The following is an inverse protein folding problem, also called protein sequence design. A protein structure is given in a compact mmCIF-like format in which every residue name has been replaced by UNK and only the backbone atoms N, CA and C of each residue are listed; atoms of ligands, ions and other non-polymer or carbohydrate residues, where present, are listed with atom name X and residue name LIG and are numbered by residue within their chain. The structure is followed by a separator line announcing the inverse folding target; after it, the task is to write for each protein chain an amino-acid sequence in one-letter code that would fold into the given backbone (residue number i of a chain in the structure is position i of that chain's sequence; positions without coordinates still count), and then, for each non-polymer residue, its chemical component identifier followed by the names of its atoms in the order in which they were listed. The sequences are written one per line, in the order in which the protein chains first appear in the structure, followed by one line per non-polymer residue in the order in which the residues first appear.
data_IF_439852921196
#
_entry.id   IF_439852921196
#
_cell.length_a   1.000
_cell.length_b   1.000
_cell.length_c   1.000
_cell.angle_alpha   90.00
_cell.angle_beta   90.00
_cell.angle_gamma   90.00
#
_symmetry.space_group_name_H-M   'P 1'
#
loop_
_entity.id
_entity.type
_entity.pdbx_description
1 polymer ?
#
# COMPACT_ATOMS: atom_id res chain seq x y z
N UNK A 1 -23.89 -2.05 -5.01
CA UNK A 1 -24.77 -3.56 -5.25
C UNK A 1 -24.39 -3.37 -6.48
N UNK A 2 -24.13 -4.70 -7.27
CA UNK A 2 -24.88 -5.05 -8.99
C UNK A 2 -25.66 -4.50 -9.38
N UNK A 3 -26.38 -4.17 -9.94
CA UNK A 3 -27.79 -3.69 -10.48
C UNK A 3 -28.21 -4.92 -10.98
N UNK A 4 -27.70 -5.68 -11.06
CA UNK A 4 -28.37 -6.93 -12.07
C UNK A 4 -28.18 -8.73 -10.92
N UNK A 5 -29.54 -8.83 -11.06
CA UNK A 5 -29.67 -10.14 -10.54
C UNK A 5 -29.28 -11.28 -11.34
N UNK A 6 -28.96 -11.44 -12.23
CA UNK A 6 -28.89 -12.28 -13.31
C UNK A 6 -27.58 -12.48 -13.87
N UNK A 7 -26.44 -13.06 -14.38
CA UNK A 7 -25.94 -12.91 -15.72
C UNK A 7 -26.23 -12.70 -17.02
N UNK A 8 -27.73 -13.11 -17.46
CA UNK A 8 -28.47 -12.67 -18.38
C UNK A 8 -28.76 -11.05 -18.68
N UNK A 9 -29.84 -10.92 -17.29
CA UNK A 9 -29.34 -9.47 -17.41
C UNK A 9 -28.60 -8.34 -17.53
N UNK A 10 -27.15 -8.59 -16.98
CA UNK A 10 -25.99 -7.91 -17.40
C UNK A 10 -25.72 -7.99 -18.44
N UNK A 11 -26.00 -9.69 -19.54
CA UNK A 11 -25.33 -9.39 -20.71
C UNK A 11 -26.45 -8.17 -21.45
N UNK A 12 -27.73 -8.49 -20.81
CA UNK A 12 -28.73 -7.75 -21.74
C UNK A 12 -28.46 -6.15 -21.64
N UNK A 13 -28.36 -5.82 -20.79
CA UNK A 13 -28.19 -4.85 -19.73
C UNK A 13 -26.17 -3.79 -20.95
N UNK A 14 -25.77 -4.76 -20.67
CA UNK A 14 -24.45 -4.34 -21.76
C UNK A 14 -24.39 -4.45 -23.05
N UNK A 15 -25.49 -4.77 -23.52
CA UNK A 15 -25.26 -5.60 -24.94
C UNK A 15 -24.56 -6.09 -25.72
N UNK A 16 -23.70 -7.27 -24.77
CA UNK A 16 -23.00 -8.50 -25.26
C UNK A 16 -22.80 -9.52 -24.14
N UNK A 17 -21.93 -10.46 -24.53
CA UNK A 17 -21.62 -11.11 -23.86
C UNK A 17 -20.60 -10.77 -22.50
N UNK A 18 -20.61 -11.60 -21.69
CA UNK A 18 -19.67 -11.39 -20.21
C UNK A 18 -18.49 -11.63 -20.84
N UNK A 19 -17.54 -11.16 -20.22
CA UNK A 19 -15.98 -11.60 -20.07
C UNK A 19 -15.88 -12.90 -19.02
N UNK A 20 -14.86 -14.03 -19.11
CA UNK A 20 -14.71 -14.67 -17.93
C UNK A 20 -14.43 -13.72 -16.59
N UNK A 21 -13.50 -12.98 -16.76
CA UNK A 21 -13.07 -12.10 -15.20
C UNK A 21 -14.49 -11.35 -14.85
N UNK A 22 -15.57 -11.02 -16.36
CA UNK A 22 -16.52 -10.70 -15.50
C UNK A 22 -17.48 -11.21 -14.62
N UNK A 23 -17.78 -12.83 -15.35
CA UNK A 23 -18.63 -13.87 -15.03
C UNK A 23 -18.14 -14.07 -13.48
N UNK A 24 -16.43 -14.15 -13.35
CA UNK A 24 -16.01 -14.74 -12.03
C UNK A 24 -15.84 -13.18 -10.86
N UNK A 25 -16.07 -12.58 -11.38
CA UNK A 25 -16.70 -10.88 -10.20
C UNK A 25 -18.05 -10.89 -10.16
N UNK A 26 -18.97 -10.97 -11.04
CA UNK A 26 -20.54 -10.84 -11.08
C UNK A 26 -20.50 -12.30 -9.92
N UNK A 27 -19.68 -13.65 -10.10
CA UNK A 27 -20.53 -14.26 -9.04
C UNK A 27 -19.98 -14.31 -7.65
N UNK A 28 -18.89 -13.17 -7.55
CA UNK A 28 -18.03 -13.20 -6.14
C UNK A 28 -19.29 -12.26 -5.99
N UNK A 29 -19.45 -11.08 -6.54
CA UNK A 29 -19.54 -9.77 -6.05
C UNK A 29 -21.67 -9.44 -5.86
N UNK A 30 -22.10 -10.34 -6.45
CA UNK A 30 -23.27 -10.08 -6.38
C UNK A 30 -24.10 -9.92 -5.41
N UNK A 31 -23.75 -10.84 -4.54
CA UNK A 31 -24.92 -10.94 -3.10
C UNK A 31 -23.87 -9.87 -2.18
N UNK A 32 -22.77 -9.29 -2.35
CA UNK A 32 -22.14 -8.42 -1.73
C UNK A 32 -22.62 -7.02 -1.60
N UNK A 33 -23.06 -6.26 -0.48
CA UNK A 33 -22.74 -5.30 -0.62
C UNK A 33 -21.63 -4.31 -0.67
N UNK A 34 -21.40 -2.99 -1.17
CA UNK A 34 -20.38 -2.47 -1.93
C UNK A 34 -19.12 -2.04 -0.62
N UNK A 35 -19.89 -2.21 0.42
CA UNK A 35 -18.74 -1.52 1.40
C UNK A 35 -17.96 -2.81 1.99
N UNK A 36 -18.59 -4.19 1.90
CA UNK A 36 -17.77 -5.23 1.94
C UNK A 36 -16.63 -5.21 1.22
N UNK A 37 -17.07 -5.61 0.13
CA UNK A 37 -16.25 -5.41 -1.02
C UNK A 37 -15.09 -4.83 -1.14
N UNK A 38 -15.39 -3.40 -0.54
CA UNK A 38 -14.31 -2.35 0.06
C UNK A 38 -13.35 -2.83 1.20
N UNK A 39 -14.07 -3.03 2.20
CA UNK A 39 -13.48 -3.89 3.20
C UNK A 39 -12.22 -4.90 3.13
N UNK A 40 -12.82 -5.73 2.32
CA UNK A 40 -11.75 -6.40 1.77
C UNK A 40 -10.21 -6.05 1.72
N UNK A 41 -9.87 -4.90 1.13
CA UNK A 41 -8.94 -4.00 0.98
C UNK A 41 -8.41 -4.26 1.94
N UNK A 42 -8.65 -4.07 3.21
CA UNK A 42 -8.15 -4.00 4.57
C UNK A 42 -7.79 -5.13 4.94
N UNK A 43 -7.65 -6.56 4.30
CA UNK A 43 -7.15 -7.20 4.59
C UNK A 43 -6.04 -7.69 3.14
N UNK A 44 -6.17 -7.25 2.04
CA UNK A 44 -5.40 -7.60 1.25
C UNK A 44 -4.12 -6.32 1.67
N UNK A 45 -4.55 -5.70 1.92
CA UNK A 45 -3.64 -4.64 2.38
C UNK A 45 -2.48 -5.47 3.69
N UNK A 46 -3.23 -5.93 4.68
CA UNK A 46 -2.35 -6.20 5.77
C UNK A 46 -1.65 -7.74 5.04
N UNK A 47 -2.05 -8.23 4.01
CA UNK A 47 -1.50 -9.67 3.76
C UNK A 47 -0.34 -9.24 2.82
N UNK A 48 -0.61 -8.44 2.03
CA UNK A 48 0.98 -7.89 1.05
C UNK A 48 2.06 -7.23 2.06
N UNK A 49 1.34 -5.99 2.79
CA UNK A 49 2.47 -5.89 3.62
C UNK A 49 3.50 -6.64 4.77
N UNK A 50 2.36 -7.86 4.94
CA UNK A 50 2.93 -8.65 6.04
C UNK A 50 3.64 -10.08 5.06
N UNK A 51 3.29 -10.16 3.73
CA UNK A 51 4.29 -11.04 3.09
C UNK A 51 5.15 -10.58 1.89
N UNK A 52 5.00 -9.80 1.04
CA UNK A 52 5.81 -9.34 0.60
C UNK A 52 7.25 -9.00 0.68
N UNK A 53 7.60 -8.18 2.05
CA UNK A 53 8.86 -8.41 2.62
C UNK A 53 9.74 -9.58 2.77
N UNK A 54 8.74 -10.36 3.58
CA UNK A 54 9.49 -11.69 3.99
C UNK A 54 10.37 -12.52 3.20
N UNK A 55 10.48 -12.76 1.77
CA UNK A 55 11.58 -13.52 1.19
C UNK A 55 13.02 -12.53 1.37
N UNK A 56 12.33 -10.96 1.59
CA UNK A 56 13.72 -10.55 1.74
C UNK A 56 14.28 -10.65 2.95
N UNK A 57 13.45 -10.50 4.18
CA UNK A 57 13.75 -10.86 5.46
C UNK A 57 14.20 -12.07 5.81
N UNK A 58 14.29 -13.00 4.84
CA UNK A 58 14.21 -14.25 5.46
C UNK A 58 16.06 -14.35 4.05
N UNK A 59 16.15 -14.05 3.19
CA UNK A 59 17.05 -14.02 3.08
C UNK A 59 18.32 -13.21 3.86
N UNK A 60 18.25 -11.95 4.37
CA UNK A 60 18.60 -11.33 5.29
C UNK A 60 19.14 -11.95 6.26
N UNK A 61 18.44 -12.64 6.68
CA UNK A 61 18.48 -13.23 8.19
C UNK A 61 19.23 -14.53 8.19
N UNK A 62 18.96 -15.16 7.17
CA UNK A 62 19.45 -16.69 7.40
C UNK A 62 20.83 -17.26 6.04
N UNK A 63 20.48 -15.89 4.54
CA UNK A 63 21.23 -16.09 3.51
C UNK A 63 21.90 -14.82 3.55
N UNK A 64 22.67 -14.26 4.58
CA UNK A 64 23.22 -12.66 4.23
C UNK A 64 24.51 -12.62 3.26
N UNK A 65 24.76 -13.27 3.37
CA UNK A 65 26.15 -13.43 2.07
C UNK A 65 25.31 -13.14 0.19
N UNK A 66 24.44 -13.90 0.09
CA UNK A 66 23.74 -13.88 -1.09
C UNK A 66 22.95 -12.14 -1.30
N UNK A 67 22.53 -11.52 -0.46
CA UNK A 67 22.40 -9.91 -0.53
C UNK A 67 22.95 -8.85 -0.35
N UNK A 68 24.96 -9.40 0.32
CA UNK A 68 25.16 -8.60 0.88
C UNK A 68 25.91 -7.69 -0.56
N UNK A 69 25.89 -7.94 -1.49
CA UNK A 69 26.36 -7.11 -2.50
C UNK A 69 25.32 -6.28 -3.01
N UNK A 70 24.33 -6.08 -2.51
CA UNK A 70 23.10 -5.43 -2.90
C UNK A 70 22.57 -4.49 -1.75
N UNK A 71 23.44 -4.61 -0.54
CA UNK A 71 23.22 -4.18 0.64
C UNK A 71 24.06 -2.52 0.36
N UNK A 72 22.99 -1.52 0.65
CA UNK A 72 23.70 -0.06 0.64
C UNK A 72 24.59 -0.10 1.58
N UNK A 73 24.06 -0.39 2.79
CA UNK A 73 24.99 -0.53 3.99
C UNK A 73 25.47 -1.75 4.55
N UNK A 74 26.61 -2.42 3.43
CA UNK A 74 27.08 -3.94 4.10
C UNK A 74 27.34 -4.41 4.97
N UNK A 75 27.79 -3.11 5.90
CA UNK A 75 28.26 -3.83 7.54
C UNK A 75 27.50 -3.72 8.56
N UNK A 76 26.53 -3.64 8.54
CA UNK A 76 25.49 -3.41 9.13
C UNK A 76 24.69 -4.60 9.32
N UNK A 77 24.51 -5.58 10.00
CA UNK A 77 23.77 -6.41 10.58
C UNK A 77 22.71 -6.60 11.84
N UNK A 78 21.84 -6.62 11.72
CA UNK A 78 20.67 -6.67 12.62
C UNK A 78 20.19 -8.16 13.09
N UNK A 79 20.10 -8.09 14.28
CA UNK A 79 19.49 -9.19 14.87
C UNK A 79 18.16 -9.80 14.56
N UNK A 80 17.37 -10.64 14.75
CA UNK A 80 15.93 -11.35 14.59
C UNK A 80 15.37 -10.42 15.06
N UNK A 81 15.47 -10.50 16.33
CA UNK A 81 14.45 -9.13 17.66
C UNK A 81 14.24 -8.20 17.31
N UNK A 82 15.51 -7.71 15.78
CA UNK A 82 15.06 -6.24 15.36
C UNK A 82 13.60 -6.07 14.24
N UNK A 83 13.73 -7.57 13.69
CA UNK A 83 12.97 -7.66 12.53
C UNK A 83 11.42 -8.09 13.24
N UNK A 84 11.73 -8.87 13.82
CA UNK A 84 10.43 -9.20 14.73
C UNK A 84 9.89 -7.25 15.76
N UNK A 85 10.22 -6.73 16.25
CA UNK A 85 10.03 -5.58 16.68
C UNK A 85 9.85 -4.79 15.69
N UNK A 86 10.74 -4.42 14.75
CA UNK A 86 9.98 -3.52 13.42
C UNK A 86 8.83 -4.23 12.46
N UNK A 87 8.60 -5.31 12.78
CA UNK A 87 7.28 -5.93 11.95
C UNK A 87 6.10 -5.68 13.04
N UNK A 88 5.81 -5.73 14.64
CA UNK A 88 5.36 -5.62 15.33
C UNK A 88 4.98 -4.05 15.44
N UNK A 89 5.63 -3.20 15.34
CA UNK A 89 5.51 -1.81 15.19
C UNK A 89 4.80 -1.11 14.25
N UNK A 90 5.11 -1.92 13.09
CA UNK A 90 4.22 -1.41 11.78
C UNK A 90 3.53 -2.23 11.95
N UNK A 91 2.38 -3.47 12.32
CA UNK A 91 1.47 -3.83 12.48
C UNK A 91 0.76 -2.88 13.33
N UNK A 92 1.00 -2.99 14.26
CA UNK A 92 0.24 -1.97 15.30
C UNK A 92 0.18 -0.58 15.08
N UNK A 93 1.45 0.31 14.00
CA UNK A 93 0.66 1.06 13.91
C UNK A 93 -0.18 1.42 12.36
N UNK A 94 -0.33 0.45 11.75
CA UNK A 94 -1.00 0.23 10.62
C UNK A 94 -2.73 -0.07 10.98
N UNK A 95 -2.68 -0.92 11.90
CA UNK A 95 -4.07 -1.19 13.02
C UNK A 95 -4.90 -0.21 13.43
N UNK A 96 -4.03 0.82 13.76
CA UNK A 96 -4.63 1.59 14.64
C UNK A 96 -4.68 3.14 13.86
N UNK A 97 -4.21 2.78 12.46
CA UNK A 97 -4.13 3.89 11.38
C UNK A 97 -5.04 3.68 10.44
N UNK A 98 -4.20 3.19 9.12
CA UNK A 98 -5.20 2.66 8.17
C UNK A 98 -6.26 1.74 8.18
N UNK A 99 -6.34 0.56 9.26
CA UNK A 99 -7.27 -0.02 9.30
C UNK A 99 -8.90 1.08 9.48
N UNK A 100 -8.25 1.84 10.85
CA UNK A 100 -9.57 2.93 10.99
C UNK A 100 -9.76 3.92 10.00
N UNK A 101 -8.75 4.81 9.06
CA UNK A 101 -9.16 5.43 8.13
C UNK A 101 -9.80 4.18 7.01
N UNK A 102 -8.97 3.44 6.63
CA UNK A 102 -9.76 2.47 5.44
C UNK A 102 -11.77 2.05 6.14
N UNK A 103 -11.89 1.75 7.02
CA UNK A 103 -13.31 1.87 7.47
C UNK A 103 -13.96 3.00 7.30
N UNK A 104 -13.79 4.38 7.65
CA UNK A 104 -14.21 5.56 7.91
C UNK A 104 -14.25 6.16 5.98
N UNK A 105 -13.59 5.88 4.94
CA UNK A 105 -13.28 6.16 4.05
C UNK A 105 -14.25 5.39 2.79
N UNK A 106 -14.72 4.50 3.23
CA UNK A 106 -16.00 4.55 2.42
C UNK A 106 -17.29 5.34 1.38
N UNK A 107 -17.44 6.57 2.54
CA UNK A 107 -18.64 6.91 2.01
C UNK A 107 -17.75 8.19 0.85
N UNK A 108 -16.56 8.52 0.91
CA UNK A 108 -15.36 9.37 0.33
C UNK A 108 -15.13 8.52 -0.87
N UNK A 109 -14.91 6.92 -1.07
CA UNK A 109 -14.80 6.45 -2.30
C UNK A 109 -15.86 6.16 -3.18
N UNK A 110 -17.33 5.97 -2.21
CA UNK A 110 -18.61 6.33 -3.14
C UNK A 110 -18.45 7.54 -3.73
N UNK A 111 -18.95 8.92 -2.86
CA UNK A 111 -18.03 9.85 -3.34
C UNK A 111 -17.76 10.31 -4.70
N UNK A 112 -16.37 10.16 -4.51
CA UNK A 112 -15.23 10.13 -6.00
C UNK A 112 -15.62 9.37 -7.31
N UNK A 113 -16.85 8.50 -6.78
CA UNK A 113 -17.20 7.56 -7.96
C UNK A 113 -16.53 6.26 -8.57
N UNK A 114 -15.86 5.88 -7.35
CA UNK A 114 -15.03 4.53 -7.57
C UNK A 114 -15.99 3.69 -7.57
N UNK A 115 -16.04 2.74 -8.95
CA UNK A 115 -17.13 1.74 -8.93
C UNK A 115 -16.43 0.09 -8.87
N UNK A 116 -17.57 -0.67 -8.24
CA UNK A 116 -17.26 -2.00 -8.07
C UNK A 116 -17.97 -2.62 -8.78
N UNK A 117 -18.38 -1.96 -9.99
CA UNK A 117 -19.79 -2.21 -11.08
C UNK A 117 -19.02 -2.68 -12.33
N UNK A 118 -20.13 -3.51 -13.25
CA UNK A 118 -19.83 -4.00 -14.84
C UNK A 118 -20.18 -2.96 -15.46
N UNK A 119 -19.48 -2.80 -17.15
CA UNK A 119 -18.32 -3.46 -16.99
C UNK A 119 -16.73 -3.33 -16.56
N UNK A 120 -15.88 -4.18 -16.45
CA UNK A 120 -14.67 -4.28 -15.57
C UNK A 120 -14.02 -3.19 -16.62
N UNK A 121 -13.08 -2.63 -15.64
CA UNK A 121 -12.35 -1.41 -16.34
C UNK A 121 -11.85 -1.95 -17.50
N UNK A 122 -11.65 -1.41 -18.34
CA UNK A 122 -10.68 -1.65 -19.84
C UNK A 122 -9.03 -1.92 -19.32
N UNK A 123 -8.57 -2.24 -20.12
CA UNK A 123 -7.15 -2.19 -19.94
C UNK A 123 -6.36 -1.14 -19.95
N UNK A 124 -7.00 -0.24 -20.69
CA UNK A 124 -6.25 1.52 -20.95
C UNK A 124 -6.51 2.03 -19.68
N UNK A 125 -8.09 1.88 -19.36
CA UNK A 125 -8.57 2.54 -17.98
C UNK A 125 -7.85 2.45 -17.39
N UNK A 126 -7.39 0.80 -16.64
CA UNK A 126 -6.10 0.69 -15.68
C UNK A 126 -4.84 1.05 -15.76
N UNK A 127 -4.48 0.96 -17.02
CA UNK A 127 -3.23 1.59 -17.40
C UNK A 127 -2.56 3.28 -17.17
N UNK A 128 -3.99 4.13 -17.64
CA UNK A 128 -4.33 5.42 -17.53
C UNK A 128 -4.62 5.72 -15.88
N UNK A 129 -5.30 5.24 -14.90
CA UNK A 129 -5.32 4.98 -13.81
C UNK A 129 -4.04 4.96 -12.91
N UNK A 130 -3.36 3.91 -13.36
CA UNK A 130 -2.05 3.50 -12.15
C UNK A 130 -0.86 4.37 -13.17
N UNK A 131 -0.92 4.96 -14.00
CA UNK A 131 0.10 6.04 -14.47
C UNK A 131 -0.44 7.61 -13.84
N UNK A 132 -1.20 7.95 -13.34
CA UNK A 132 -1.92 8.83 -13.26
C UNK A 132 -1.48 8.43 -11.77
N UNK A 133 -1.81 7.60 -10.61
CA UNK A 133 -1.53 7.66 -9.96
C UNK A 133 -0.37 7.66 -9.32
N UNK A 134 0.63 6.66 -9.89
CA UNK A 134 2.00 6.65 -9.50
C UNK A 134 2.37 8.38 -9.64
N UNK A 135 1.74 9.07 -10.79
CA UNK A 135 2.51 10.93 -11.07
C UNK A 135 2.29 11.24 -9.92
N UNK A 136 1.11 11.49 -9.29
CA UNK A 136 0.42 12.45 -7.89
C UNK A 136 0.99 11.71 -6.92
N UNK A 137 1.01 10.31 -6.58
CA UNK A 137 1.43 9.88 -5.36
C UNK A 137 3.41 9.96 -5.41
N UNK A 138 4.04 10.06 -6.53
CA UNK A 138 5.45 10.27 -6.46
C UNK A 138 5.58 12.21 -6.11
N UNK A 139 5.00 12.48 -6.71
CA UNK A 139 4.88 14.31 -6.75
C UNK A 139 4.75 14.34 -5.18
N UNK A 140 3.57 14.32 -4.54
CA UNK A 140 3.06 14.13 -3.77
C UNK A 140 4.01 14.08 -2.25
N UNK A 141 4.50 12.84 -2.57
CA UNK A 141 5.37 11.96 -1.58
C UNK A 141 6.44 12.92 -1.53
N UNK A 142 7.42 13.23 -2.97
CA UNK A 142 8.40 14.35 -2.80
C UNK A 142 7.95 15.27 -2.07
N UNK A 143 7.10 15.83 -2.22
CA UNK A 143 6.68 17.14 -1.61
C UNK A 143 6.61 17.06 0.19
N UNK A 144 5.53 16.62 0.38
CA UNK A 144 5.68 16.59 1.58
C UNK A 144 6.56 15.27 2.18
N UNK A 145 7.27 14.67 1.89
CA UNK A 145 9.09 13.86 2.47
C UNK A 145 9.60 15.04 2.77
N UNK A 146 10.31 15.94 1.46
CA UNK A 146 10.43 17.11 2.01
C UNK A 146 10.38 17.90 2.57
N UNK A 147 9.04 18.09 3.14
CA UNK A 147 8.52 19.39 4.45
C UNK A 147 8.78 18.32 5.43
N UNK A 148 8.47 17.45 5.60
CA UNK A 148 8.75 16.54 6.53
C UNK A 148 9.89 16.34 7.12
N UNK A 149 11.13 16.85 6.19
CA UNK A 149 12.67 17.02 6.33
C UNK A 149 13.01 18.33 7.24
N UNK A 150 11.97 19.54 7.49
CA UNK A 150 12.23 20.68 8.35
C UNK A 150 12.43 20.30 9.42
N UNK A 151 13.02 21.12 10.31
CA UNK A 151 13.50 21.31 11.59
C UNK A 151 12.52 20.47 12.31
N UNK A 152 11.46 21.01 12.35
CA UNK A 152 9.87 20.24 13.13
C UNK A 152 9.24 19.31 12.76
N UNK A 153 9.21 19.39 11.43
CA UNK A 153 8.85 17.70 10.75
C UNK A 153 9.84 16.72 11.13
N UNK A 154 10.97 16.46 11.30
CA UNK A 154 11.77 15.59 11.64
C UNK A 154 11.47 15.41 12.80
N UNK A 155 12.24 15.97 13.72
CA UNK A 155 11.89 16.34 15.18
C UNK A 155 10.93 15.61 15.92
N UNK A 156 9.44 16.27 15.14
CA UNK A 156 8.23 15.23 15.88
C UNK A 156 7.69 14.03 15.14
N UNK A 157 7.90 14.21 13.77
CA UNK A 157 7.26 12.93 13.08
C UNK A 157 8.57 11.91 12.33
N UNK A 158 9.22 12.91 11.56
CA UNK A 158 9.92 11.72 10.59
C UNK A 158 11.15 11.12 10.99
N UNK A 159 12.07 11.29 12.29
CA UNK A 159 12.93 10.94 13.15
C UNK A 159 12.60 9.06 13.34
N UNK A 160 11.43 8.71 13.14
CA UNK A 160 11.06 7.15 13.85
C UNK A 160 11.36 6.28 11.92
N UNK A 161 11.36 7.65 11.42
CA UNK A 161 11.65 6.39 9.67
C UNK A 161 13.29 6.45 10.36
N UNK A 162 13.83 7.38 9.82
CA UNK A 162 15.49 7.42 10.35
C UNK A 162 15.96 6.42 11.19
N UNK A 163 15.12 5.55 11.73
CA UNK A 163 15.85 5.07 12.89
C UNK A 163 16.91 3.50 12.94
N UNK A 164 16.08 3.30 11.24
CA UNK A 164 16.84 2.30 10.93
C UNK A 164 17.76 2.58 9.78
N UNK A 165 18.68 3.04 10.22
CA UNK A 165 19.95 3.59 9.03
C UNK A 165 20.51 2.61 7.75
N UNK A 166 20.15 1.35 8.67
CA UNK A 166 20.36 0.31 7.45
C UNK A 166 18.89 -0.27 6.98
N UNK A 167 18.69 -0.37 5.77
CA UNK A 167 17.18 -1.07 5.54
C UNK A 167 17.09 -2.54 6.03
N UNK A 168 16.13 -2.82 6.62
CA UNK A 168 15.62 -4.23 6.55
C UNK A 168 14.45 -3.81 5.66
N UNK A 169 14.16 -5.49 5.05
CA UNK A 169 12.31 -5.61 4.65
C UNK A 169 11.39 -4.92 5.10
N UNK A 170 11.13 -4.76 6.35
CA UNK A 170 9.82 -4.29 7.13
C UNK A 170 10.09 -2.54 7.44
N UNK A 171 11.53 -2.12 7.20
CA UNK A 171 11.85 -0.35 7.80
C UNK A 171 11.08 0.28 6.93
N UNK A 172 10.70 -0.03 5.49
CA UNK A 172 10.04 0.86 4.81
C UNK A 172 9.02 1.68 5.84
N UNK A 173 7.94 0.97 5.83
CA UNK A 173 6.80 1.36 7.04
C UNK A 173 7.01 1.60 8.15
N UNK A 174 8.20 1.49 8.36
CA UNK A 174 8.47 1.74 9.58
C UNK A 174 8.54 3.35 10.21
N UNK A 175 7.51 3.81 10.92
CA UNK A 175 7.35 5.34 10.84
C UNK A 175 6.49 5.62 11.91
N UNK A 176 6.35 6.81 11.92
CA UNK A 176 5.35 7.14 13.34
C UNK A 176 3.60 7.74 12.22
N UNK A 177 2.87 7.20 13.28
CA UNK A 177 1.33 7.05 12.78
C UNK A 177 1.23 8.73 11.83
N UNK A 178 1.38 9.61 11.83
CA UNK A 178 1.11 11.13 11.51
C UNK A 178 1.99 10.57 9.91
N UNK A 179 3.09 10.44 9.95
CA UNK A 179 4.01 10.02 8.50
C UNK A 179 2.86 8.98 7.67
N UNK A 180 2.52 8.25 8.12
CA UNK A 180 1.56 7.11 7.98
C UNK A 180 0.73 7.89 7.19
N UNK A 181 0.18 8.36 7.72
CA UNK A 181 -1.26 9.39 7.04
C UNK A 181 -0.93 10.06 6.18
N UNK A 182 0.44 10.63 5.73
CA UNK A 182 0.89 11.92 4.84
C UNK A 182 1.52 11.11 3.80
N UNK A 183 2.23 9.98 3.97
CA UNK A 183 3.32 9.23 2.90
C UNK A 183 2.40 7.81 2.69
N UNK A 184 1.32 7.85 2.85
CA UNK A 184 1.36 5.72 3.18
C UNK A 184 1.80 4.98 2.02
N UNK A 185 1.99 5.29 1.29
CA UNK A 185 3.13 4.08 0.22
C UNK A 185 4.33 4.89 -0.41
N UNK A 186 5.54 4.54 0.12
CA UNK A 186 6.81 5.05 -0.47
C UNK A 186 8.01 3.37 -0.98
N UNK A 187 8.26 3.61 -2.32
CA UNK A 187 9.34 3.03 -2.38
C UNK A 187 10.32 3.01 -1.68
N UNK A 188 11.20 2.13 -1.23
CA UNK A 188 12.54 2.60 -0.35
C UNK A 188 13.59 3.29 -1.54
N UNK A 189 13.89 4.68 -1.90
CA UNK A 189 14.62 5.13 -2.43
C UNK A 189 15.51 6.21 -1.52
N UNK A 190 16.08 5.90 -0.49
CA UNK A 190 16.99 6.39 0.64
C UNK A 190 18.49 6.77 -0.03
N UNK A 191 18.46 8.11 -1.03
CA UNK A 191 19.15 9.13 -1.02
C UNK A 191 19.54 10.04 -2.11
N UNK A 192 18.29 11.11 -1.27
CA UNK A 192 18.80 12.40 -1.92
C UNK A 192 19.27 12.75 -0.73
N UNK A 193 20.41 12.73 -0.32
CA UNK A 193 20.59 13.82 0.57
C UNK A 193 21.01 15.64 0.44
N UNK A 194 19.92 15.99 0.64
CA UNK A 194 20.30 17.25 0.68
C UNK A 194 20.64 17.44 2.29
N UNK A 195 22.17 17.83 1.82
CA UNK A 195 22.40 18.65 2.89
C UNK A 195 22.03 19.96 3.06
N UNK A 196 20.93 20.07 3.69
CA UNK A 196 20.60 21.32 4.13
C UNK A 196 21.68 22.04 5.07
N UNK A 197 22.23 23.26 4.15
CA UNK A 197 23.17 24.10 4.91
C UNK A 197 22.12 25.06 5.06
#
# INVERSE_FOLDING_TARGET
MLPYQTLLEAEAALGRNLTAAEILWFRYSASMPDYLLYYHNIAFFFLIFTLAPLPIAAVELFCPSAIQAFKIQPKVRLPISSFINCYKNVVFVFFITVGPLQLVSYPTVKFVGIRTGLPLPSVWEMVAQLVVYFLLEDYGNYWIHRALHSKWGYEKIHHVHHVFTAPIGFAAPYAHWAEVLLLGIRPSSDRLSFRAT
#
